data_IF_641204350698
#
_entry.id   IF_641204350698
#
_cell.length_a   1.000
_cell.length_b   1.000
_cell.length_c   1.000
_cell.angle_alpha   90.00
_cell.angle_beta   90.00
_cell.angle_gamma   90.00
#
_symmetry.space_group_name_H-M   'P 1'
#
loop_
_entity.id
_entity.type
_entity.pdbx_description
1 polymer ?
#
# COMPACT_ATOMS: atom_id res chain seq x y z
N UNK A 1 0.61 10.64 23.42
CA UNK A 1 1.57 9.84 23.30
C UNK A 1 1.25 8.76 22.11
N UNK A 2 -0.15 8.76 21.80
CA UNK A 2 -0.49 7.75 20.38
C UNK A 2 -0.61 8.86 19.05
N UNK A 3 -0.45 10.39 19.48
CA UNK A 3 -0.05 11.07 18.64
C UNK A 3 1.25 10.98 18.13
N UNK A 4 2.01 11.49 18.91
CA UNK A 4 3.49 11.01 18.31
C UNK A 4 3.74 9.84 17.79
N UNK A 5 3.64 8.97 18.48
CA UNK A 5 4.02 7.60 17.55
C UNK A 5 3.65 7.79 16.04
N UNK A 6 2.22 7.91 15.77
CA UNK A 6 1.63 8.17 14.64
C UNK A 6 2.34 9.11 13.79
N UNK A 7 2.76 9.93 14.40
CA UNK A 7 3.65 11.15 13.69
C UNK A 7 5.09 10.59 13.29
N UNK A 8 5.25 9.77 14.26
CA UNK A 8 6.96 9.19 13.81
C UNK A 8 6.62 8.21 13.07
N UNK A 9 5.66 7.68 12.91
CA UNK A 9 5.63 6.35 12.15
C UNK A 9 5.12 7.01 10.83
N UNK A 10 4.43 7.84 10.53
CA UNK A 10 4.06 8.61 9.20
C UNK A 10 5.79 9.48 8.97
N UNK A 11 6.49 9.74 9.50
CA UNK A 11 7.84 10.15 9.30
C UNK A 11 8.49 9.02 8.36
N UNK A 12 8.77 7.97 9.38
CA UNK A 12 9.49 7.07 8.66
C UNK A 12 8.72 6.26 7.21
N UNK A 13 7.27 6.82 7.27
CA UNK A 13 6.73 6.56 5.79
C UNK A 13 6.73 7.02 4.85
N UNK A 14 7.19 8.13 5.03
CA UNK A 14 7.70 9.54 4.42
C UNK A 14 9.53 9.33 3.61
N UNK A 15 10.00 9.41 4.53
CA UNK A 15 11.30 8.69 4.57
C UNK A 15 11.70 7.74 3.56
N UNK A 16 10.97 6.24 3.62
CA UNK A 16 10.99 5.30 3.06
C UNK A 16 10.61 5.04 2.02
N UNK A 17 9.60 6.34 1.61
CA UNK A 17 8.62 6.42 -0.04
C UNK A 17 9.80 7.13 -0.52
N UNK A 18 10.12 8.53 -0.06
CA UNK A 18 11.38 9.19 -1.00
C UNK A 18 12.38 8.19 -1.44
N UNK A 19 12.82 7.57 -0.87
CA UNK A 19 13.99 6.35 -1.21
C UNK A 19 13.44 5.42 -2.09
N UNK A 20 12.01 4.86 -1.83
CA UNK A 20 11.39 3.62 -2.88
C UNK A 20 11.10 4.76 -3.95
N UNK A 21 10.71 5.97 -4.27
CA UNK A 21 10.65 6.59 -5.40
C UNK A 21 12.10 6.65 -6.18
N UNK A 22 12.92 6.50 -5.60
CA UNK A 22 14.59 6.71 -5.97
C UNK A 22 15.08 5.71 -6.47
N UNK A 23 14.93 4.40 -5.95
CA UNK A 23 15.31 2.83 -6.33
C UNK A 23 14.37 2.20 -6.92
N UNK A 24 13.10 1.99 -6.72
CA UNK A 24 12.01 0.80 -7.12
C UNK A 24 11.60 1.24 -8.09
N UNK A 25 10.85 0.18 -8.73
CA UNK A 25 9.92 0.78 -9.98
C UNK A 25 8.77 0.71 -9.47
N UNK A 26 7.83 1.44 -10.67
CA UNK A 26 6.70 1.79 -10.03
C UNK A 26 5.58 0.78 -9.43
N UNK A 27 5.73 -0.39 -10.46
CA UNK A 27 5.32 -1.47 -9.95
C UNK A 27 5.26 -2.11 -8.46
N UNK A 28 6.54 -1.97 -7.97
CA UNK A 28 6.87 -2.23 -6.53
C UNK A 28 6.44 -0.91 -5.64
N UNK A 29 6.94 0.25 -6.00
CA UNK A 29 5.82 1.31 -5.13
C UNK A 29 4.55 1.11 -4.88
N UNK A 30 4.06 0.87 -5.94
CA UNK A 30 2.53 0.06 -5.93
C UNK A 30 1.93 -0.76 -5.16
N UNK A 31 2.82 -2.02 -5.15
CA UNK A 31 2.25 -3.15 -4.48
C UNK A 31 2.46 -2.66 -3.15
N UNK A 32 3.89 -1.44 -2.74
CA UNK A 32 4.12 -1.05 -1.49
C UNK A 32 3.15 -0.75 -0.60
N UNK A 33 2.24 0.73 -1.58
CA UNK A 33 1.74 1.90 -1.49
C UNK A 33 -0.11 0.79 -0.99
N UNK A 34 -0.23 -0.50 -1.65
CA UNK A 34 -1.71 -1.20 -1.53
C UNK A 34 -1.76 -1.94 -0.44
N UNK A 35 -0.35 -2.74 0.15
CA UNK A 35 0.14 -3.35 0.93
C UNK A 35 -0.73 -2.36 2.41
N UNK A 36 0.27 -1.25 2.17
CA UNK A 36 0.07 -0.67 3.52
C UNK A 36 -1.41 0.07 3.47
N UNK A 37 -1.77 0.11 2.60
CA UNK A 37 -3.34 0.67 2.84
C UNK A 37 -3.91 -0.42 3.78
N UNK A 38 -4.05 -1.15 2.86
CA UNK A 38 -4.98 -2.69 3.18
C UNK A 38 -4.67 -3.06 4.34
N UNK A 39 -3.30 -2.92 5.07
CA UNK A 39 -2.81 -3.15 6.13
C UNK A 39 -3.95 -2.83 7.57
N UNK A 40 -4.21 -1.24 6.97
CA UNK A 40 -5.14 -0.66 8.25
C UNK A 40 -6.54 -0.67 8.09
N UNK A 41 -6.95 -1.45 6.97
CA UNK A 41 -8.29 -1.79 6.80
C UNK A 41 -8.96 -3.36 6.89
N UNK A 42 -10.01 -3.82 7.31
CA UNK A 42 -10.36 -5.07 7.72
C UNK A 42 -10.77 -5.54 6.52
N UNK A 43 -10.90 -5.20 4.93
CA UNK A 43 -11.15 -5.32 3.94
C UNK A 43 -9.80 -5.98 2.60
N UNK A 44 -9.75 -6.61 1.59
CA UNK A 44 -9.28 -6.36 0.73
C UNK A 44 -9.10 -5.73 -0.75
N UNK A 45 -10.45 -4.27 -0.30
CA UNK A 45 -11.01 -3.74 -1.26
C UNK A 45 -10.38 -2.19 -0.94
N UNK A 46 -9.95 -1.52 -2.19
CA UNK A 46 -10.06 0.07 -1.72
C UNK A 46 -10.66 0.65 -3.18
N UNK A 47 -11.31 2.06 -2.47
CA UNK A 47 -11.68 2.64 -3.91
C UNK A 47 -10.90 4.02 -3.53
N UNK A 48 -10.48 4.07 -5.02
CA UNK A 48 -9.64 5.22 -5.38
C UNK A 48 -9.02 5.53 -6.74
N UNK A 49 -9.12 6.53 -7.20
CA UNK A 49 -8.82 6.95 -8.50
C UNK A 49 -7.00 6.94 -8.70
N UNK A 50 -7.07 6.41 -10.09
CA UNK A 50 -5.26 6.28 -10.99
C UNK A 50 -4.83 7.71 -10.33
N UNK A 51 -5.58 8.90 -10.66
CA UNK A 51 -5.05 9.86 -10.44
C UNK A 51 -4.59 10.17 -9.56
N UNK A 52 -5.24 10.29 -8.11
CA UNK A 52 -4.78 10.35 -6.45
C UNK A 52 -3.72 9.53 -6.35
N UNK A 53 -3.97 7.81 -6.98
CA UNK A 53 -2.37 6.90 -6.30
C UNK A 53 -1.79 7.74 -6.89
N UNK A 54 -1.71 8.22 -8.19
CA UNK A 54 -0.10 8.72 -9.06
C UNK A 54 0.23 10.36 -7.88
N UNK A 55 -0.99 10.76 -7.51
CA UNK A 55 -0.18 11.88 -6.56
C UNK A 55 0.42 11.50 -5.28
N UNK A 56 -0.56 10.76 -5.06
CA UNK A 56 0.30 9.94 -3.52
C UNK A 56 1.57 9.22 -3.67
N UNK A 57 1.65 8.79 -4.96
CA UNK A 57 3.16 8.11 -5.16
C UNK A 57 3.93 8.80 -5.92
N UNK A 58 3.85 9.94 -6.55
CA UNK A 58 4.74 11.16 -6.85
C UNK A 58 5.18 10.69 -7.96
N UNK A 59 4.19 9.91 -8.99
CA UNK A 59 4.49 9.70 -10.15
C UNK A 59 3.31 10.14 -11.67
N UNK A 60 3.88 9.71 -12.15
CA UNK A 60 2.61 10.31 -13.58
C UNK A 60 1.69 8.98 -13.39
N UNK A 61 0.26 9.35 -13.80
CA UNK A 61 -0.78 8.92 -13.83
C UNK A 61 -0.66 7.62 -14.99
N UNK A 62 0.00 7.78 -16.02
CA UNK A 62 0.05 6.78 -17.13
C UNK A 62 0.96 5.42 -16.79
N UNK A 63 2.01 5.80 -15.30
CA UNK A 63 2.76 4.83 -15.24
C UNK A 63 2.03 4.22 -13.94
N UNK A 64 1.01 4.81 -13.51
CA UNK A 64 0.04 3.76 -12.05
C UNK A 64 -0.62 3.25 -13.23
N UNK A 65 -1.08 3.57 -14.44
CA UNK A 65 -2.05 2.81 -15.30
C UNK A 65 -1.32 1.47 -15.84
N UNK A 66 0.01 1.74 -16.31
CA UNK A 66 0.43 0.61 -16.83
C UNK A 66 1.40 -0.07 -15.70
N UNK A 67 1.61 0.55 -14.47
CA UNK A 67 1.75 -1.16 -13.34
C UNK A 67 0.79 -1.69 -13.33
N UNK A 68 -0.49 -0.71 -12.28
CA UNK A 68 -2.12 -1.10 -12.11
C UNK A 68 -2.45 -2.53 -13.49
N UNK A 69 -1.83 -2.60 -15.06
CA UNK A 69 -2.30 -3.16 -16.12
C UNK A 69 -1.56 -4.57 -15.70
N UNK A 70 -0.31 -4.23 -15.12
CA UNK A 70 0.69 -5.46 -15.27
C UNK A 70 0.49 -6.56 -13.90
N UNK A 71 -0.24 -5.52 -13.21
CA UNK A 71 -0.41 -6.31 -11.97
C UNK A 71 -1.59 -7.02 -12.12
N UNK A 72 -3.06 -6.89 -12.46
CA UNK A 72 -4.16 -7.29 -13.32
C UNK A 72 -3.58 -8.24 -14.26
N UNK A 73 -3.12 -8.23 -14.91
CA UNK A 73 -2.68 -9.67 -15.81
C UNK A 73 -2.12 -10.35 -15.35
N UNK A 74 -1.30 -10.17 -14.20
CA UNK A 74 -0.59 -11.43 -13.45
C UNK A 74 -1.64 -12.14 -12.46
N UNK A 75 -3.00 -11.46 -12.67
CA UNK A 75 -3.69 -12.51 -11.54
C UNK A 75 -3.88 -11.49 -9.80
N UNK A 76 -3.02 -10.57 -9.97
CA UNK A 76 -2.51 -9.86 -8.26
C UNK A 76 -3.58 -9.05 -7.84
N UNK A 77 -4.52 -8.46 -8.36
CA UNK A 77 -5.01 -7.69 -8.29
C UNK A 77 -6.36 -7.41 -9.72
N UNK A 78 -7.73 -6.40 -9.11
CA UNK A 78 -8.50 -6.17 -10.52
C UNK A 78 -8.89 -4.92 -10.02
N UNK A 79 -8.59 -3.80 -11.45
CA UNK A 79 -8.79 -2.61 -10.88
C UNK A 79 -10.38 -2.33 -12.19
N UNK A 80 -11.05 -1.92 -11.12
CA UNK A 80 -12.36 -1.20 -12.25
C UNK A 80 -13.34 -0.43 -11.56
N UNK A 81 -13.13 0.76 -12.32
CA UNK A 81 -13.74 1.97 -12.18
C UNK A 81 -13.92 2.66 -10.81
N UNK A 82 -12.15 2.78 -10.43
CA UNK A 82 -12.15 3.59 -9.35
C UNK A 82 -11.52 2.17 -7.79
N UNK A 83 -11.83 0.83 -8.26
CA UNK A 83 -11.79 0.18 -7.01
C UNK A 83 -10.95 -0.91 -7.28
N UNK A 84 -9.91 -1.31 -6.23
CA UNK A 84 -8.94 -2.35 -6.31
C UNK A 84 -9.05 -3.15 -5.84
N UNK A 85 -9.34 -4.08 -6.60
CA UNK A 85 -9.60 -5.50 -5.30
C UNK A 85 -8.36 -6.23 -5.44
N UNK A 86 -7.40 -6.56 -4.37
CA UNK A 86 -6.44 -7.47 -4.13
C UNK A 86 -7.09 -8.94 -4.09
N UNK A 87 -6.31 -9.65 -5.26
CA UNK A 87 -6.51 -11.02 -5.70
C UNK A 87 -5.95 -11.97 -5.12
N UNK A 88 -4.45 -11.85 -4.48
CA UNK A 88 -3.75 -12.91 -4.39
C UNK A 88 -2.54 -12.10 -3.36
N UNK A 89 -3.04 -11.79 -2.11
CA UNK A 89 -1.88 -10.87 -1.44
C UNK A 89 -0.72 -11.68 -1.01
N UNK A 90 -0.39 -13.02 -1.24
CA UNK A 90 0.74 -13.35 -0.77
C UNK A 90 1.92 -13.25 -1.68
N UNK A 91 1.15 -13.58 -3.20
CA UNK A 91 2.27 -12.99 -4.54
C UNK A 91 2.23 -11.68 -4.16
N UNK A 92 1.58 -10.51 -3.91
CA UNK A 92 1.88 -9.02 -4.06
C UNK A 92 2.67 -8.79 -3.02
N UNK A 93 2.98 -9.92 -2.04
CA UNK A 93 3.77 -9.62 -0.84
C UNK A 93 5.15 -9.75 -0.75
N UNK A 94 5.18 -10.95 -2.10
CA UNK A 94 6.67 -11.25 -3.01
C UNK A 94 7.00 -10.93 -4.01
N UNK A 95 6.21 -9.41 -4.46
CA UNK A 95 6.42 -8.66 -5.49
C UNK A 95 6.99 -7.47 -4.59
N UNK A 96 6.81 -7.14 -3.78
CA UNK A 96 6.81 -5.72 -3.21
C UNK A 96 8.21 -5.76 -2.83
N UNK A 97 8.90 -4.46 -2.67
CA UNK A 97 9.77 -3.89 -2.68
C UNK A 97 10.03 -4.53 -0.84
N UNK A 98 11.73 -4.18 -0.57
CA UNK A 98 11.85 -4.34 1.02
C UNK A 98 11.59 -2.92 1.95
N UNK A 99 11.31 -1.99 1.32
CA UNK A 99 10.64 -0.79 1.94
C UNK A 99 9.27 -0.90 2.47
N UNK A 100 8.06 -2.16 2.00
CA UNK A 100 6.95 -2.38 2.66
C UNK A 100 7.32 -2.87 3.93
N UNK A 101 8.30 -3.79 4.06
CA UNK A 101 8.54 -4.01 5.22
C UNK A 101 9.05 -3.43 6.06
N UNK A 102 10.31 -2.48 5.93
CA UNK A 102 10.30 -1.31 6.83
C UNK A 102 9.12 -0.41 7.40
N UNK A 103 8.54 0.10 6.49
CA UNK A 103 7.21 0.73 7.26
C UNK A 103 6.33 0.15 8.08
N UNK A 104 5.97 -1.51 6.98
CA UNK A 104 5.31 -1.94 8.29
C UNK A 104 5.97 -2.55 9.61
N UNK A 105 7.12 -2.75 9.68
CA UNK A 105 7.25 -3.06 11.33
C UNK A 105 7.54 -1.74 12.06
N UNK A 106 7.84 -0.40 11.61
CA UNK A 106 7.26 0.62 12.22
C UNK A 106 6.51 0.76 12.54
N UNK A 107 5.58 0.71 11.70
CA UNK A 107 3.76 1.00 12.75
C UNK A 107 3.54 -0.04 13.85
N UNK A 108 3.79 -1.82 13.27
CA UNK A 108 3.58 -2.76 14.30
C UNK A 108 3.93 -2.19 15.17
N UNK A 109 5.88 -1.49 15.55
CA UNK A 109 6.22 -1.36 17.05
C UNK A 109 5.64 0.00 17.95
N UNK A 110 5.14 0.92 16.68
CA UNK A 110 4.50 2.16 17.37
C UNK A 110 3.24 2.25 18.08
N UNK A 111 2.20 1.60 16.51
CA UNK A 111 1.21 1.62 16.54
C UNK A 111 0.13 0.18 16.99
N UNK A 112 -1.03 -0.06 17.87
CA UNK A 112 -1.81 -0.89 18.14
C UNK A 112 -2.29 -1.75 16.40
N UNK A 113 -2.11 -2.70 16.80
CA UNK A 113 -2.55 -3.47 15.21
C UNK A 113 -3.70 -3.38 14.53
N UNK A 114 -4.15 -3.16 13.85
CA UNK A 114 -5.72 -2.86 13.49
C UNK A 114 -6.93 -4.04 14.52
N UNK A 115 -7.79 -3.52 14.28
CA UNK A 115 -9.00 -4.03 14.76
C UNK A 115 -9.60 -5.57 13.82
N UNK A 116 -9.51 -6.74 13.81
CA UNK A 116 -9.53 -7.21 13.06
C UNK A 116 -11.28 -7.56 12.65
N UNK A 117 -12.05 -7.69 11.61
CA UNK A 117 -12.96 -7.69 11.09
C UNK A 117 -13.89 -8.72 12.05
N UNK A 118 -13.51 -9.56 12.59
CA UNK A 118 -14.43 -10.59 13.79
C UNK A 118 -14.61 -9.69 15.11
N UNK A 119 -13.60 -9.08 15.61
CA UNK A 119 -13.66 -8.38 16.41
C UNK A 119 -14.76 -6.93 16.69
N UNK A 120 -14.78 -6.75 15.27
CA UNK A 120 -16.00 -5.78 15.27
C UNK A 120 -17.45 -6.49 15.07
N UNK A 121 -17.83 -7.88 15.03
CA UNK A 121 -19.19 -8.44 14.88
C UNK A 121 -19.04 -9.13 16.48
N UNK A 122 -17.95 -8.90 16.97
CA UNK A 122 -18.91 -9.55 18.62
C UNK A 122 -18.97 -8.08 19.41
#
# INVERSE_FOLDING_TARGET
LLLLRFTQALITQMAQTAVCNRHHSIDQQLCRWLLLSLDRLPANKLVMTQELIANMLGVRREGVTEAAGKLQADGLLEYSRGRITVLDRARLEARVCECYAVVKKEYDRLLPPPVPERALQG
#
